data_IF_264691302113
#
_entry.id   IF_264691302113
#
_cell.length_a   1.000
_cell.length_b   1.000
_cell.length_c   1.000
_cell.angle_alpha   90.00
_cell.angle_beta   90.00
_cell.angle_gamma   90.00
#
_symmetry.space_group_name_H-M   'P 1'
#
loop_
_entity.id
_entity.type
_entity.pdbx_description
1 polymer ?
#
# COMPACT_ATOMS: atom_id res chain seq x y z
N UNK A 1 3.49 -6.04 -26.19
CA UNK A 1 3.44 -6.73 -24.93
C UNK A 1 2.19 -6.54 -24.45
N UNK A 2 0.63 -7.92 -24.03
CA UNK A 2 0.00 -7.70 -23.87
C UNK A 2 -0.59 -7.86 -22.53
N UNK A 3 -0.59 -7.45 -21.59
CA UNK A 3 -0.40 -7.35 -20.01
C UNK A 3 -2.04 -7.48 -19.20
N UNK A 4 -2.15 -8.44 -18.65
CA UNK A 4 -3.49 -8.23 -17.84
C UNK A 4 -3.16 -8.61 -16.31
N UNK A 5 -3.07 -7.35 -15.18
CA UNK A 5 -2.66 -7.41 -13.79
C UNK A 5 -3.92 -8.53 -13.17
N UNK A 6 -3.46 -9.23 -12.22
CA UNK A 6 -5.09 -9.83 -11.64
C UNK A 6 -4.98 -9.81 -10.16
N UNK A 7 -5.86 -9.58 -9.70
CA UNK A 7 -6.11 -9.07 -8.17
C UNK A 7 -7.60 -9.94 -7.31
N UNK A 8 -7.14 -9.95 -6.39
CA UNK A 8 -8.48 -10.76 -5.78
C UNK A 8 -9.99 -9.94 -5.30
N UNK A 9 -9.48 -8.58 -4.95
CA UNK A 9 -10.58 -7.42 -4.63
C UNK A 9 -9.98 -6.43 -5.16
N UNK A 10 -10.83 -5.52 -5.37
CA UNK A 10 -10.95 -3.82 -5.24
C UNK A 10 -11.15 -2.96 -3.86
N UNK A 11 -11.24 -3.25 -2.71
CA UNK A 11 -11.28 -2.88 -1.92
C UNK A 11 -9.63 -1.75 -1.31
N UNK A 12 -10.20 -1.10 -0.41
CA UNK A 12 -9.21 -0.54 -0.40
C UNK A 12 -7.78 -1.20 0.47
N UNK A 13 -6.78 -1.69 -0.21
CA UNK A 13 -5.41 -1.89 0.38
C UNK A 13 -4.40 -1.37 -0.75
N UNK A 14 -3.19 -1.94 -0.11
CA UNK A 14 -1.98 -1.65 -0.83
C UNK A 14 -1.41 -2.01 -1.55
N UNK A 15 -2.11 -4.08 -2.13
CA UNK A 15 -1.64 -4.62 -3.14
C UNK A 15 -2.57 -4.25 -4.52
N UNK A 16 -3.65 -3.63 -3.94
CA UNK A 16 -5.27 -3.65 -4.44
C UNK A 16 -5.25 -2.48 -5.47
N UNK A 17 -4.09 -0.79 -5.06
CA UNK A 17 -3.82 0.14 -5.63
C UNK A 17 -2.39 -0.24 -5.70
N UNK A 18 -1.50 -1.21 -6.04
CA UNK A 18 -0.67 -0.99 -6.84
C UNK A 18 -1.51 -1.92 -7.87
N UNK A 19 -1.90 -2.87 -8.30
CA UNK A 19 -2.65 -3.57 -9.24
C UNK A 19 -2.84 -2.72 -10.44
N UNK A 20 -3.95 -1.67 -9.78
CA UNK A 20 -5.06 -0.25 -10.83
C UNK A 20 -3.60 0.31 -11.04
N UNK A 21 -2.56 0.71 -10.42
CA UNK A 21 -1.83 1.97 -10.50
C UNK A 21 -0.79 0.91 -12.23
N UNK A 22 -0.29 -0.19 -11.73
CA UNK A 22 0.43 -0.70 -12.78
C UNK A 22 -1.06 -0.54 -14.20
N UNK A 23 -2.14 -1.03 -14.04
CA UNK A 23 -2.90 -1.59 -15.13
C UNK A 23 -2.95 0.06 -16.05
N UNK A 24 -3.01 1.43 -15.19
CA UNK A 24 -3.69 2.18 -15.76
C UNK A 24 -2.40 3.25 -16.12
N UNK A 25 -0.88 2.63 -15.66
CA UNK A 25 0.38 3.59 -16.58
C UNK A 25 0.58 2.59 -17.22
N UNK A 26 0.55 1.29 -17.31
CA UNK A 26 1.05 0.47 -18.76
C UNK A 26 0.12 0.56 -19.71
N UNK A 27 -1.44 1.47 -19.82
CA UNK A 27 -2.33 1.74 -21.15
C UNK A 27 -1.84 2.19 -22.03
N UNK A 28 -0.78 3.66 -21.55
CA UNK A 28 -0.53 4.06 -22.70
C UNK A 28 1.40 3.94 -23.02
N UNK A 29 1.70 2.66 -22.86
CA UNK A 29 3.11 2.49 -22.37
C UNK A 29 3.32 1.02 -23.43
N UNK A 30 2.19 0.05 -23.06
CA UNK A 30 1.95 -1.20 -24.07
C UNK A 30 1.02 -1.28 -24.64
N UNK A 31 1.19 -2.58 -26.19
CA UNK A 31 0.09 -2.56 -27.07
C UNK A 31 -1.27 -3.00 -25.88
N UNK A 32 -1.54 -3.81 -24.79
CA UNK A 32 -2.97 -3.82 -24.39
C UNK A 32 -2.71 -4.39 -22.91
N UNK A 33 -3.32 -3.32 -22.02
CA UNK A 33 -3.46 -2.89 -20.11
C UNK A 33 -4.68 -4.20 -20.19
N UNK A 34 -4.45 -4.78 -18.75
CA UNK A 34 -5.98 -5.26 -18.89
C UNK A 34 -5.61 -5.38 -16.90
N UNK A 35 -7.53 -5.12 -16.12
CA UNK A 35 -7.43 -5.47 -14.75
C UNK A 35 -8.26 -6.74 -14.92
N UNK A 36 -7.95 -7.84 -13.66
CA UNK A 36 -8.69 -8.56 -13.68
C UNK A 36 -9.01 -8.52 -11.89
N UNK A 37 -10.49 -8.48 -11.54
CA UNK A 37 -11.00 -8.53 -9.78
C UNK A 37 -11.37 -9.99 -10.34
N UNK A 38 -10.83 -11.13 -9.30
CA UNK A 38 -11.31 -12.12 -9.10
C UNK A 38 -12.50 -12.58 -7.90
N UNK A 39 -13.02 -11.91 -7.11
CA UNK A 39 -13.45 -11.98 -5.85
C UNK A 39 -14.54 -11.07 -5.32
N UNK A 40 -13.98 -10.18 -5.85
CA UNK A 40 -15.20 -8.77 -4.88
C UNK A 40 -14.65 -7.28 -6.01
N UNK A 41 -15.44 -6.88 -6.51
CA UNK A 41 -15.02 -5.13 -6.96
C UNK A 41 -15.39 -4.56 -5.21
N UNK A 42 -14.85 -3.02 -5.52
CA UNK A 42 -14.59 -2.49 -4.12
C UNK A 42 -14.40 -1.04 -4.87
N UNK A 43 -14.03 0.00 -3.74
CA UNK A 43 -14.48 1.79 -4.18
C UNK A 43 -12.94 1.78 -4.78
N UNK A 44 -12.06 1.17 -5.21
CA UNK A 44 -11.07 1.13 -6.18
C UNK A 44 -11.67 1.00 -7.76
N UNK A 45 -12.64 0.35 -7.76
CA UNK A 45 -12.75 0.13 -9.04
C UNK A 45 -13.02 1.67 -9.59
N UNK A 46 -13.89 2.52 -9.64
CA UNK A 46 -13.75 4.02 -9.69
C UNK A 46 -12.45 4.28 -10.24
N UNK A 47 -11.27 4.56 -9.62
CA UNK A 47 -9.87 4.43 -10.04
C UNK A 47 -9.50 3.44 -11.41
N UNK A 48 -10.43 2.84 -12.12
CA UNK A 48 -9.43 1.99 -13.65
C UNK A 48 -9.46 3.27 -14.36
N UNK A 49 -8.53 3.31 -15.15
CA UNK A 49 -8.55 4.39 -15.89
C UNK A 49 -9.40 3.69 -17.08
N UNK A 50 -10.14 4.21 -18.17
CA UNK A 50 -11.48 3.96 -19.12
C UNK A 50 -10.81 3.16 -20.07
N UNK A 51 -9.45 3.42 -20.31
CA UNK A 51 -8.66 2.56 -21.57
C UNK A 51 -8.22 1.23 -20.83
N UNK A 52 -8.40 1.01 -19.84
CA UNK A 52 -8.07 0.18 -19.20
C UNK A 52 -9.01 -1.27 -19.59
N UNK A 53 -8.55 -2.47 -20.17
CA UNK A 53 -9.67 -3.31 -20.13
C UNK A 53 -10.14 -4.28 -18.79
N UNK A 54 -11.09 -3.76 -18.98
CA UNK A 54 -11.30 -4.43 -17.00
C UNK A 54 -12.24 -5.87 -16.93
N UNK A 55 -12.25 -6.76 -16.49
CA UNK A 55 -13.01 -8.27 -16.26
C UNK A 55 -13.11 -8.78 -14.47
N UNK A 56 -14.58 -8.55 -14.12
CA UNK A 56 -14.70 -9.28 -12.87
C UNK A 56 -15.19 -10.46 -13.14
N UNK A 57 -14.74 -11.52 -12.22
CA UNK A 57 -14.36 -13.35 -12.69
C UNK A 57 -15.24 -13.63 -11.53
N UNK A 58 -15.88 -12.99 -10.46
CA UNK A 58 -16.79 -13.47 -9.51
C UNK A 58 -16.89 -14.62 -9.17
N UNK A 59 -15.27 -14.96 -8.82
CA UNK A 59 -14.98 -16.11 -7.95
C UNK A 59 -15.53 -16.56 -6.88
N UNK A 60 -16.37 -17.63 -6.55
CA UNK A 60 -16.72 -18.07 -5.61
C UNK A 60 -15.93 -19.16 -4.40
N UNK A 61 -15.54 -19.91 -5.13
CA UNK A 61 -14.61 -21.41 -4.70
C UNK A 61 -13.09 -21.03 -4.42
N UNK A 62 -12.85 -21.51 -3.90
CA UNK A 62 -11.19 -21.62 -4.11
C UNK A 62 -10.25 -22.45 -5.52
N UNK A 63 -11.54 -23.72 -6.13
CA UNK A 63 -11.30 -23.59 -7.12
C UNK A 63 -12.77 -23.48 -7.88
N UNK A 64 -12.50 -22.71 -8.79
CA UNK A 64 -13.82 -22.28 -9.39
C UNK A 64 -13.13 -22.39 -11.02
N UNK A 65 -13.90 -23.96 -11.93
CA UNK A 65 -13.45 -24.05 -13.07
C UNK A 65 -14.43 -22.80 -14.07
N UNK A 66 -15.70 -22.18 -13.78
CA UNK A 66 -16.20 -21.33 -14.50
C UNK A 66 -15.81 -19.97 -14.82
N UNK A 67 -15.03 -19.64 -13.75
CA UNK A 67 -14.17 -18.49 -13.28
C UNK A 67 -12.62 -18.54 -14.13
N UNK A 68 -12.40 -19.75 -14.39
CA UNK A 68 -10.88 -20.24 -14.75
C UNK A 68 -11.08 -20.26 -16.49
N UNK A 69 -12.13 -20.40 -16.84
CA UNK A 69 -13.17 -20.55 -18.03
C UNK A 69 -12.78 -19.14 -18.81
N UNK A 70 -13.88 -18.49 -17.68
CA UNK A 70 -13.90 -17.11 -17.99
C UNK A 70 -12.70 -15.76 -18.51
N UNK A 71 -11.97 -16.58 -17.42
CA UNK A 71 -10.57 -15.52 -17.33
C UNK A 71 -9.69 -16.10 -18.29
N UNK A 72 -10.01 -17.71 -19.24
CA UNK A 72 -8.80 -17.91 -20.37
C UNK A 72 -9.79 -17.47 -21.71
N UNK A 73 -10.97 -17.66 -21.53
CA UNK A 73 -11.77 -16.91 -22.81
C UNK A 73 -11.08 -15.10 -23.10
N UNK A 74 -11.24 -14.80 -22.15
CA UNK A 74 -10.74 -13.18 -21.95
C UNK A 74 -9.36 -13.25 -22.82
N UNK A 75 -8.96 -13.71 -22.17
CA UNK A 75 -6.88 -13.95 -22.23
C UNK A 75 -6.72 -14.29 -23.60
N UNK A 76 -7.56 -15.03 -24.06
CA UNK A 76 -7.43 -15.88 -25.80
C UNK A 76 -8.04 -14.51 -26.14
N UNK A 77 -9.31 -13.99 -26.14
CA UNK A 77 -10.24 -13.22 -27.20
C UNK A 77 -8.95 -11.61 -27.36
N UNK A 78 -8.07 -11.56 -25.95
CA UNK A 78 -7.31 -10.28 -26.01
C UNK A 78 -6.17 -10.23 -26.45
N UNK A 79 -5.52 -11.83 -26.76
CA UNK A 79 -4.38 -12.06 -27.56
C UNK A 79 -3.10 -12.00 -26.04
N UNK A 80 -3.42 -12.27 -24.65
CA UNK A 80 -2.58 -11.60 -23.87
C UNK A 80 -1.52 -12.89 -23.87
N UNK A 81 -0.07 -12.02 -23.66
CA UNK A 81 1.01 -13.20 -23.19
C UNK A 81 1.24 -13.24 -21.63
N UNK A 82 1.15 -12.21 -20.87
CA UNK A 82 1.41 -12.02 -20.03
C UNK A 82 0.64 -11.89 -18.43
N UNK A 83 0.18 -12.73 -17.54
CA UNK A 83 -0.50 -12.62 -16.50
C UNK A 83 0.00 -11.94 -15.01
N UNK A 84 0.21 -10.91 -14.46
CA UNK A 84 0.85 -10.15 -13.58
C UNK A 84 0.04 -10.46 -12.40
N UNK A 85 0.19 -11.53 -11.28
CA UNK A 85 -0.47 -11.75 -10.49
C UNK A 85 -0.41 -11.33 -9.10
N UNK A 86 -1.11 -10.53 -8.15
CA UNK A 86 -0.85 -9.77 -7.17
C UNK A 86 -0.75 -11.07 -5.51
N UNK A 87 -0.52 -10.95 -5.13
CA UNK A 87 -0.91 -11.52 -3.90
C UNK A 87 -1.20 -12.69 -4.10
N UNK A 88 -2.27 -13.38 -3.27
CA UNK A 88 -3.34 -14.57 -3.48
C UNK A 88 -3.63 -15.33 -5.08
N UNK A 89 -3.48 -13.93 -6.04
CA UNK A 89 -4.91 -14.08 -7.02
C UNK A 89 -3.18 -15.39 -7.98
N UNK A 90 -1.95 -15.87 -7.26
CA UNK A 90 -1.24 -16.03 -8.30
C UNK A 90 -1.96 -17.58 -8.43
N UNK A 91 -2.93 -18.12 -7.42
CA UNK A 91 -3.41 -19.63 -7.50
C UNK A 91 -4.38 -19.44 -8.71
N UNK A 92 -5.34 -18.64 -9.23
CA UNK A 92 -6.25 -18.55 -10.32
C UNK A 92 -5.39 -18.56 -11.65
N UNK A 93 -4.55 -17.88 -11.19
CA UNK A 93 -3.36 -17.79 -12.67
C UNK A 93 -2.66 -18.88 -13.04
N UNK A 94 -2.02 -19.74 -12.04
CA UNK A 94 -1.55 -21.15 -12.21
C UNK A 94 -2.71 -22.61 -12.64
N UNK A 95 -3.93 -21.95 -12.32
CA UNK A 95 -4.99 -22.74 -12.62
C UNK A 95 -5.51 -22.44 -14.16
N UNK A 96 -5.28 -20.91 -14.58
CA UNK A 96 -5.21 -20.76 -16.25
C UNK A 96 -4.28 -21.35 -16.82
N UNK A 97 -2.95 -21.35 -16.47
CA UNK A 97 -2.01 -22.14 -17.25
C UNK A 97 -2.25 -23.31 -17.49
N UNK A 98 -2.73 -24.16 -16.53
CA UNK A 98 -2.95 -25.43 -17.40
C UNK A 98 -3.45 -25.93 -18.29
N UNK A 99 -4.62 -24.76 -18.29
CA UNK A 99 -5.42 -24.41 -20.15
C UNK A 99 -4.55 -23.81 -21.32
N UNK A 100 -3.74 -23.13 -20.54
CA UNK A 100 -2.61 -22.27 -21.40
C UNK A 100 -1.44 -22.45 -20.97
N UNK A 101 -1.07 -23.27 -21.51
CA UNK A 101 0.63 -23.63 -21.05
C UNK A 101 1.18 -22.33 -21.68
N UNK A 102 1.42 -21.81 -22.92
CA UNK A 102 2.35 -20.83 -23.31
C UNK A 102 2.56 -19.46 -22.60
N UNK A 103 1.16 -19.23 -21.72
CA UNK A 103 0.64 -18.29 -20.88
C UNK A 103 2.53 -17.53 -19.88
N UNK A 104 2.57 -16.39 -19.69
CA UNK A 104 3.51 -16.11 -18.82
C UNK A 104 2.98 -15.76 -17.55
N UNK A 105 3.29 -16.41 -16.47
CA UNK A 105 2.91 -15.26 -14.96
C UNK A 105 4.05 -15.08 -14.60
N UNK A 106 3.75 -13.88 -14.19
CA UNK A 106 4.62 -12.90 -13.11
C UNK A 106 4.03 -13.14 -11.98
N UNK A 107 4.80 -13.35 -10.37
CA UNK A 107 3.66 -13.31 -9.40
C UNK A 107 4.33 -12.08 -8.52
N UNK A 108 3.81 -11.05 -7.70
CA UNK A 108 4.45 -9.54 -7.39
C UNK A 108 3.65 -10.43 -5.86
N UNK A 109 4.71 -10.70 -4.94
CA UNK A 109 4.37 -10.24 -3.30
C UNK A 109 4.64 -8.79 -3.00
N UNK A 110 2.86 -9.07 -2.28
CA UNK A 110 3.45 -7.74 -1.51
C UNK A 110 2.56 -8.05 -0.24
N UNK A 111 3.18 -9.51 0.83
CA UNK A 111 2.83 -9.59 1.72
C UNK A 111 4.11 -9.20 2.79
N UNK A 112 3.83 -8.26 3.64
CA UNK A 112 5.08 -8.01 4.64
C UNK A 112 5.85 -8.45 6.13
N UNK A 113 4.95 -9.76 6.21
CA UNK A 113 5.41 -10.90 6.99
C UNK A 113 5.63 -11.82 6.44
N UNK A 114 6.21 -12.19 5.09
CA UNK A 114 6.36 -13.72 4.62
C UNK A 114 7.93 -14.16 5.04
N UNK A 115 8.24 -13.04 5.33
CA UNK A 115 10.20 -13.84 6.04
C UNK A 115 10.12 -13.94 7.07
N UNK A 116 8.94 -14.24 8.30
CA UNK A 116 9.17 -14.70 9.27
C UNK A 116 8.42 -15.73 9.61
N UNK A 117 7.42 -16.34 7.77
CA UNK A 117 6.88 -17.55 7.63
C UNK A 117 7.90 -18.45 7.36
N UNK A 118 7.71 -19.90 7.22
CA UNK A 118 8.73 -21.23 7.07
C UNK A 118 8.02 -21.47 5.83
N UNK A 119 9.02 -22.15 4.72
CA UNK A 119 8.93 -22.63 3.85
C UNK A 119 7.40 -23.51 3.45
N UNK A 120 7.51 -24.38 4.75
CA UNK A 120 6.33 -25.33 4.83
C UNK A 120 5.04 -24.86 5.09
N UNK A 121 4.47 -23.65 6.04
CA UNK A 121 3.56 -22.38 5.93
C UNK A 121 3.23 -22.03 4.46
N UNK A 122 4.34 -21.40 3.33
CA UNK A 122 3.99 -21.28 2.05
C UNK A 122 3.96 -22.55 1.00
N UNK A 123 3.91 -23.90 1.39
CA UNK A 123 3.99 -24.81 0.75
C UNK A 123 3.32 -25.02 -1.13
N UNK A 124 1.88 -24.38 -0.72
CA UNK A 124 1.14 -24.42 -1.83
C UNK A 124 2.01 -23.17 -2.75
N UNK A 125 2.40 -22.28 -2.33
CA UNK A 125 3.17 -21.01 -3.21
C UNK A 125 4.43 -21.42 -3.56
N UNK A 126 5.22 -22.25 -2.60
CA UNK A 126 6.31 -22.71 -3.12
C UNK A 126 6.63 -23.84 -4.37
N UNK A 127 5.37 -24.85 -4.42
CA UNK A 127 5.40 -25.36 -5.60
C UNK A 127 4.75 -24.49 -6.51
N UNK A 128 3.45 -23.66 -6.46
CA UNK A 128 3.06 -23.12 -7.65
C UNK A 128 4.53 -22.23 -8.12
N UNK A 129 5.47 -21.89 -7.65
CA UNK A 129 6.58 -21.06 -8.14
C UNK A 129 7.24 -21.88 -9.37
N UNK A 130 6.95 -23.24 -9.55
CA UNK A 130 7.57 -23.83 -10.88
C UNK A 130 6.67 -23.38 -12.04
N UNK A 131 5.51 -22.89 -11.99
CA UNK A 131 5.00 -22.01 -12.79
C UNK A 131 5.28 -20.34 -13.03
N UNK A 132 5.76 -19.96 -12.38
CA UNK A 132 6.55 -18.62 -12.45
C UNK A 132 7.17 -18.44 -13.65
N UNK A 133 7.12 -17.31 -14.26
CA UNK A 133 8.02 -17.01 -15.22
C UNK A 133 9.07 -16.21 -14.82
N UNK A 134 8.73 -15.12 -13.85
CA UNK A 134 9.59 -13.82 -12.86
C UNK A 134 8.87 -14.40 -11.21
N UNK A 135 9.56 -13.84 -10.33
CA UNK A 135 8.56 -13.02 -8.66
C UNK A 135 9.21 -11.61 -9.11
N UNK A 136 7.70 -10.63 -8.42
CA UNK A 136 8.51 -9.15 -8.33
C UNK A 136 8.03 -9.24 -6.63
N UNK A 137 8.78 -8.56 -6.37
CA UNK A 137 9.00 -8.07 -4.81
C UNK A 137 9.09 -7.08 -3.91
N UNK A 138 8.49 -6.52 -3.09
CA UNK A 138 8.57 -4.88 -2.97
C UNK A 138 9.48 -4.47 -1.76
N UNK A 139 10.18 -5.08 -1.23
CA UNK A 139 10.96 -4.92 -0.42
C UNK A 139 12.48 -6.07 -0.45
N UNK A 140 13.42 -6.07 -0.25
CA UNK A 140 15.19 -6.78 -0.13
C UNK A 140 14.83 -7.72 0.95
N UNK A 141 14.03 -8.21 1.87
CA UNK A 141 13.98 -8.88 2.72
C UNK A 141 12.78 -10.46 2.19
N UNK A 142 12.01 -9.77 1.10
CA UNK A 142 11.00 -10.45 0.64
C UNK A 142 12.17 -11.08 -0.71
N UNK A 143 13.03 -10.47 -1.24
CA UNK A 143 13.78 -10.65 -2.03
C UNK A 143 14.74 -11.97 -1.93
N UNK A 144 15.12 -11.61 -0.77
CA UNK A 144 16.46 -12.99 -0.12
C UNK A 144 15.17 -14.22 0.72
N UNK A 145 14.33 -14.08 0.95
CA UNK A 145 13.39 -14.93 1.15
C UNK A 145 13.04 -15.76 0.15
N UNK A 146 12.23 -14.89 -0.72
CA UNK A 146 11.57 -15.93 -2.37
C UNK A 146 13.10 -16.30 -3.00
N UNK A 147 14.47 -15.98 -3.21
CA UNK A 147 15.71 -16.64 -3.75
C UNK A 147 15.94 -18.04 -3.01
N UNK A 148 15.60 -18.07 -1.65
CA UNK A 148 16.03 -19.02 -0.94
C UNK A 148 15.32 -20.32 -1.02
N UNK A 149 13.61 -19.72 -0.89
CA UNK A 149 12.80 -20.49 -0.77
C UNK A 149 11.78 -20.87 -2.25
N UNK A 150 11.73 -19.82 -3.00
CA UNK A 150 10.89 -20.19 -4.72
C UNK A 150 11.74 -21.59 -5.45
N UNK A 151 11.21 -21.62 -6.05
CA UNK A 151 11.86 -22.46 -7.42
C UNK A 151 11.74 -22.05 -8.39
N UNK A 152 10.85 -20.73 -8.53
CA UNK A 152 11.11 -19.54 -9.72
C UNK A 152 12.49 -18.73 -8.84
N UNK A 153 13.24 -18.75 -9.86
CA UNK A 153 15.05 -18.46 -9.89
C UNK A 153 14.99 -16.89 -9.91
N UNK A 154 14.07 -16.48 -11.16
CA UNK A 154 14.41 -15.00 -11.67
C UNK A 154 13.32 -14.12 -10.95
N UNK A 155 14.08 -13.58 -9.31
CA UNK A 155 13.15 -12.85 -8.64
C UNK A 155 13.66 -10.93 -8.91
N UNK A 156 13.06 -10.34 -8.48
CA UNK A 156 13.24 -9.03 -9.09
C UNK A 156 12.75 -8.10 -8.44
N UNK A 157 13.25 -7.02 -7.65
CA UNK A 157 12.95 -5.99 -7.12
C UNK A 157 12.14 -5.33 -7.14
N UNK A 158 10.85 -5.16 -7.52
CA UNK A 158 10.50 -3.80 -7.89
C UNK A 158 9.00 -2.87 -6.61
N UNK A 159 9.84 -1.67 -6.46
CA UNK A 159 9.40 -0.98 -5.13
C UNK A 159 7.94 -0.54 -5.47
N UNK A 160 7.44 -0.49 -5.16
CA UNK A 160 5.88 0.44 -4.76
C UNK A 160 5.88 1.60 -5.40
N UNK A 161 5.39 2.80 -5.65
CA UNK A 161 5.41 3.96 -6.45
C UNK A 161 4.06 4.59 -6.39
N UNK A 162 3.89 5.86 -6.24
CA UNK A 162 2.22 6.26 -6.13
C UNK A 162 2.25 6.97 -7.54
N UNK A 163 1.10 7.29 -7.65
CA UNK A 163 0.64 7.72 -9.52
C UNK A 163 0.60 9.03 -9.07
N UNK A 164 0.90 10.15 -10.17
CA UNK A 164 1.07 11.03 -10.60
C UNK A 164 -0.03 11.90 -10.95
N UNK A 165 -1.21 11.83 -10.44
CA UNK A 165 -2.71 12.15 -11.18
C UNK A 165 -2.70 13.64 -10.99
N UNK A 166 -3.31 14.61 -12.31
CA UNK A 166 -3.84 15.79 -12.28
C UNK A 166 -5.08 16.41 -11.80
N UNK A 167 -5.87 14.86 -11.33
CA UNK A 167 -7.55 15.37 -10.47
C UNK A 167 -7.00 15.29 -9.42
N UNK A 168 -7.12 16.61 -8.62
CA UNK A 168 -7.27 16.54 -6.93
C UNK A 168 -8.92 16.90 -6.74
N UNK A 169 -10.05 16.16 -6.69
CA UNK A 169 -11.39 16.53 -6.24
C UNK A 169 -10.76 17.33 -4.28
N UNK A 170 -11.79 18.75 -4.29
CA UNK A 170 -10.95 18.86 -3.26
C UNK A 170 -12.35 18.97 -2.33
N UNK A 171 -12.81 18.27 -1.68
CA UNK A 171 -14.19 17.87 -0.97
C UNK A 171 -13.68 17.98 0.74
N UNK A 172 -13.11 17.17 1.60
CA UNK A 172 -13.37 17.14 2.52
C UNK A 172 -11.97 18.19 3.46
N UNK A 173 -12.51 19.04 4.14
CA UNK A 173 -11.86 20.32 4.72
C UNK A 173 -11.33 19.74 6.09
N UNK A 174 -10.38 19.14 6.71
CA UNK A 174 -9.54 19.19 7.92
C UNK A 174 -10.24 20.22 8.99
N UNK A 175 -10.32 19.77 10.14
CA UNK A 175 -10.59 20.50 11.39
C UNK A 175 -9.25 21.01 11.93
N UNK A 176 -9.24 21.89 13.16
CA UNK A 176 -7.88 22.36 13.85
C UNK A 176 -7.20 23.27 12.82
N UNK A 177 -6.55 24.33 13.62
CA UNK A 177 -5.33 25.23 13.56
C UNK A 177 -4.58 24.41 12.08
N UNK A 178 -4.30 25.27 10.95
CA UNK A 178 -3.47 25.72 10.00
C UNK A 178 -1.82 25.17 10.75
N UNK A 179 -0.89 24.32 9.79
CA UNK A 179 0.19 23.87 10.15
C UNK A 179 0.31 23.11 11.57
N UNK A 180 -0.76 22.78 12.24
CA UNK A 180 -0.70 21.77 13.37
C UNK A 180 -1.82 20.54 13.36
N UNK A 181 -2.13 20.07 12.28
CA UNK A 181 -2.23 18.99 11.53
C UNK A 181 -1.75 17.35 11.46
N UNK A 182 -2.24 16.60 12.22
CA UNK A 182 -1.27 15.18 11.73
C UNK A 182 -2.55 14.12 11.56
N UNK A 183 -1.93 13.63 10.17
CA UNK A 183 -2.68 12.61 9.72
C UNK A 183 -2.11 11.44 9.31
N UNK A 184 -3.00 9.91 10.16
CA UNK A 184 -3.40 8.93 9.61
C UNK A 184 -3.56 8.29 9.07
N UNK A 185 -2.86 7.81 7.63
CA UNK A 185 -3.80 7.25 6.64
C UNK A 185 -3.33 6.22 6.57
N UNK A 186 -4.67 4.82 7.32
CA UNK A 186 -4.61 3.53 7.23
C UNK A 186 -6.50 3.69 7.91
N UNK A 187 -6.70 2.11 7.38
CA UNK A 187 -7.67 1.40 7.79
C UNK A 187 -8.03 0.85 9.10
N UNK A 188 -8.62 1.71 10.27
CA UNK A 188 -9.10 1.04 11.42
C UNK A 188 -8.71 -0.46 11.74
N UNK A 189 -7.73 -1.29 11.91
CA UNK A 189 -7.99 -2.85 12.20
C UNK A 189 -6.12 -2.49 12.72
N UNK A 190 -6.24 -4.10 13.04
CA UNK A 190 -4.80 -4.80 13.70
C UNK A 190 -4.27 -4.66 11.84
N UNK A 191 -3.16 -4.40 11.64
CA UNK A 191 -2.02 -4.23 12.65
C UNK A 191 -1.35 -2.89 12.73
N UNK A 192 -2.51 -1.75 12.64
CA UNK A 192 -2.11 -1.09 12.13
C UNK A 192 -1.80 0.22 13.71
N UNK A 193 -2.40 0.00 14.52
CA UNK A 193 -1.90 0.49 15.75
C UNK A 193 -2.01 1.82 15.80
N UNK A 194 -3.40 2.48 15.54
CA UNK A 194 -3.63 3.71 15.75
C UNK A 194 -3.56 4.13 17.20
N UNK A 195 -4.08 3.28 18.10
CA UNK A 195 -4.49 3.19 19.63
C UNK A 195 -3.13 3.81 20.35
N UNK A 196 -1.83 3.44 19.64
CA UNK A 196 -0.60 3.92 20.87
C UNK A 196 -0.28 5.60 20.26
N UNK A 197 -0.65 5.83 18.59
CA UNK A 197 -0.91 7.04 18.51
C UNK A 197 -2.01 7.99 19.01
N UNK A 198 -2.74 7.54 19.65
CA UNK A 198 -4.20 8.33 20.05
C UNK A 198 -3.35 8.82 21.87
N UNK A 199 -3.04 7.05 22.12
CA UNK A 199 -2.64 7.80 23.62
C UNK A 199 -1.36 8.94 23.93
N UNK A 200 -0.47 8.40 23.05
CA UNK A 200 0.59 9.32 22.73
C UNK A 200 0.33 11.08 22.90
N UNK A 201 -0.53 11.25 22.33
CA UNK A 201 -1.25 12.45 21.61
C UNK A 201 -2.47 13.37 22.85
N UNK A 202 -2.75 11.93 23.87
CA UNK A 202 -2.94 12.36 24.96
C UNK A 202 -2.54 12.66 25.92
N UNK A 203 -1.15 11.91 26.09
CA UNK A 203 -0.13 11.92 27.20
C UNK A 203 0.30 13.40 27.18
N UNK A 204 0.98 13.70 25.78
CA UNK A 204 1.38 14.66 25.53
C UNK A 204 0.72 15.76 25.66
N UNK A 205 -1.04 15.96 25.78
CA UNK A 205 -1.61 17.08 25.66
C UNK A 205 -1.52 17.68 24.78
N UNK A 206 -1.38 17.43 23.48
CA UNK A 206 -1.09 18.06 22.22
C UNK A 206 -2.65 18.72 21.73
N UNK A 207 -3.49 18.29 22.62
CA UNK A 207 -4.79 18.90 21.93
C UNK A 207 -4.36 20.80 22.72
N UNK A 208 -3.88 20.81 23.52
CA UNK A 208 -3.79 22.14 24.55
C UNK A 208 -2.82 22.93 23.57
N UNK A 209 -1.85 22.47 23.03
CA UNK A 209 -0.62 23.24 21.92
C UNK A 209 -1.55 23.01 20.54
N UNK A 210 -2.82 22.99 20.71
CA UNK A 210 -3.72 23.55 19.02
C UNK A 210 -3.54 22.38 18.04
N UNK A 211 -2.70 21.04 18.54
CA UNK A 211 -2.50 20.49 17.71
C UNK A 211 -4.12 19.40 17.42
N UNK A 212 -4.69 18.78 16.01
CA UNK A 212 -4.86 17.82 15.98
C UNK A 212 -4.52 16.27 15.03
N UNK A 213 -5.38 15.54 15.05
CA UNK A 213 -5.53 14.23 14.88
C UNK A 213 -6.71 13.49 14.21
N UNK A 214 -5.85 13.88 12.75
CA UNK A 214 -6.85 12.96 11.58
C UNK A 214 -6.75 11.24 11.09
N UNK A 215 -7.71 10.46 11.83
CA UNK A 215 -7.89 9.40 11.19
C UNK A 215 -8.88 8.77 9.88
N UNK A 216 -7.85 8.48 8.55
CA UNK A 216 -8.64 8.36 7.75
C UNK A 216 -8.16 7.44 6.71
N UNK A 217 -9.56 6.35 6.71
CA UNK A 217 -9.55 5.25 6.52
C UNK A 217 -10.73 4.40 6.90
N UNK A 218 -10.76 3.27 6.32
CA UNK A 218 -12.37 2.63 6.49
C UNK A 218 -12.33 1.99 7.63
N UNK A 219 -13.70 2.73 8.67
CA UNK A 219 -14.10 1.52 9.51
C UNK A 219 -14.82 0.07 9.35
N UNK A 220 -13.70 -1.00 10.18
CA UNK A 220 -14.86 -1.76 10.19
C UNK A 220 -15.96 -2.05 11.11
N UNK A 221 -15.95 -1.10 12.34
CA UNK A 221 -17.13 -1.75 13.28
C UNK A 221 -16.71 -2.61 14.40
N UNK A 222 -15.96 -2.87 14.08
CA UNK A 222 -14.79 -4.10 15.14
C UNK A 222 -14.91 -3.69 16.62
N UNK A 223 -14.18 -4.57 17.60
CA UNK A 223 -13.72 -4.45 18.73
C UNK A 223 -12.60 -2.90 18.63
N UNK A 224 -11.56 -3.69 17.33
CA UNK A 224 -10.63 -2.63 17.12
C UNK A 224 -11.02 -1.22 17.28
N UNK A 225 -11.70 -0.57 16.43
CA UNK A 225 -12.45 0.37 16.39
C UNK A 225 -13.22 1.08 17.62
N UNK A 226 -13.87 0.07 18.41
CA UNK A 226 -14.49 0.27 19.32
C UNK A 226 -13.99 0.96 20.82
N UNK A 227 -12.51 -0.12 20.57
CA UNK A 227 -11.50 0.50 21.65
C UNK A 227 -10.94 2.01 21.56
N UNK A 228 -11.13 2.27 20.02
CA UNK A 228 -10.35 3.32 19.68
C UNK A 228 -11.36 4.74 19.98
N UNK A 229 -12.68 4.55 19.93
CA UNK A 229 -13.46 5.22 19.98
C UNK A 229 -13.67 5.48 21.22
N UNK A 230 -14.08 4.56 22.23
CA UNK A 230 -14.11 4.79 23.58
C UNK A 230 -13.23 5.15 24.64
N UNK A 231 -11.61 5.00 24.19
CA UNK A 231 -10.41 6.04 24.46
C UNK A 231 -10.49 7.07 24.22
N UNK A 232 -10.98 7.99 22.45
CA UNK A 232 -11.40 9.11 22.52
C UNK A 232 -12.29 10.15 23.32
N UNK A 233 -13.20 9.29 23.51
CA UNK A 233 -14.64 9.64 24.53
C UNK A 233 -14.28 9.81 25.91
N UNK A 234 -13.63 8.84 26.40
CA UNK A 234 -13.52 8.72 27.88
C UNK A 234 -12.47 10.38 28.36
N UNK A 235 -11.22 10.26 27.51
CA UNK A 235 -10.29 11.59 27.50
C UNK A 235 -11.12 12.85 27.12
N UNK A 236 -12.24 12.99 26.24
CA UNK A 236 -12.85 14.10 25.86
C UNK A 236 -12.17 15.19 24.44
N UNK A 237 -11.87 13.95 23.65
CA UNK A 237 -10.75 14.32 22.81
C UNK A 237 -11.42 14.17 21.84
N UNK A 238 -12.98 14.40 21.36
CA UNK A 238 -13.52 14.17 19.92
C UNK A 238 -13.62 15.56 19.58
N UNK A 239 -13.47 16.68 19.55
CA UNK A 239 -13.23 17.91 19.31
C UNK A 239 -11.57 18.32 18.77
N UNK A 240 -10.76 17.13 18.60
CA UNK A 240 -9.02 17.50 18.30
C UNK A 240 -8.93 15.80 17.66
N UNK A 241 -9.56 14.86 17.94
CA UNK A 241 -9.37 13.67 17.35
C UNK A 241 -10.24 13.10 16.27
N UNK A 242 -10.50 12.93 15.11
CA UNK A 242 -10.97 13.00 13.98
C UNK A 242 -10.91 11.78 12.93
N UNK A 243 -12.27 10.99 13.40
CA UNK A 243 -12.31 9.61 12.83
C UNK A 243 -13.18 10.07 11.14
N UNK A 244 -12.26 10.45 10.28
CA UNK A 244 -12.95 10.76 9.02
C UNK A 244 -13.08 9.82 7.81
N UNK A 245 -13.13 8.94 8.67
CA UNK A 245 -13.95 6.97 7.21
C UNK A 245 -12.42 7.70 6.49
N UNK A 246 -13.52 6.81 5.44
CA UNK A 246 -12.74 6.72 4.22
C UNK A 246 -12.82 7.81 3.09
N UNK A 247 -11.91 8.43 2.37
CA UNK A 247 -11.85 9.21 1.35
C UNK A 247 -11.48 9.11 0.03
N UNK A 248 -12.06 9.44 -0.61
CA UNK A 248 -11.61 9.85 -2.10
C UNK A 248 -10.35 10.70 -2.56
N UNK A 249 -10.23 11.98 -1.82
CA UNK A 249 -9.64 13.07 -2.06
C UNK A 249 -8.54 13.25 -1.04
N UNK A 250 -7.99 11.83 -0.57
CA UNK A 250 -6.66 11.69 -0.02
C UNK A 250 -5.55 12.41 -0.19
N UNK A 251 -5.22 12.89 -1.80
CA UNK A 251 -4.40 13.90 -1.83
C UNK A 251 -4.77 15.45 -1.87
N UNK A 252 -5.61 15.83 -1.63
CA UNK A 252 -6.03 17.10 -0.88
C UNK A 252 -6.03 17.06 0.64
N UNK A 253 -7.04 15.96 1.07
CA UNK A 253 -6.65 15.92 2.68
C UNK A 253 -5.13 15.84 3.03
N UNK A 254 -4.08 15.26 2.47
CA UNK A 254 -3.02 15.19 3.31
C UNK A 254 -1.88 16.60 2.78
N UNK A 255 -2.60 17.55 1.74
CA UNK A 255 -1.96 19.13 1.45
C UNK A 255 -2.23 19.90 2.65
N UNK A 256 -3.30 19.48 3.54
CA UNK A 256 -3.67 20.38 4.52
C UNK A 256 -3.26 20.13 5.58
N UNK A 257 -2.13 19.00 5.54
CA UNK A 257 -1.37 18.41 6.93
C UNK A 257 -0.31 19.02 7.33
N UNK A 258 0.40 18.89 8.34
CA UNK A 258 1.85 19.44 8.39
C UNK A 258 2.55 17.65 8.69
N UNK A 259 2.09 16.57 9.27
CA UNK A 259 2.86 15.67 9.93
C UNK A 259 1.67 14.56 9.24
N UNK A 260 2.51 13.41 8.68
CA UNK A 260 1.90 11.71 8.70
C UNK A 260 2.68 10.89 10.20
N UNK A 261 1.52 10.34 10.08
CA UNK A 261 2.53 8.99 11.04
C UNK A 261 1.69 7.93 10.53
N UNK A 262 2.58 6.85 10.84
CA UNK A 262 2.79 5.73 10.13
C UNK A 262 3.26 4.66 11.86
N UNK A 263 2.30 3.96 12.34
CA UNK A 263 2.59 3.19 13.45
C UNK A 263 2.43 2.15 13.53
N UNK A 264 2.41 0.95 12.24
CA UNK A 264 1.81 -0.15 12.26
C UNK A 264 2.81 -0.75 12.74
N UNK A 265 2.26 -1.93 13.41
CA UNK A 265 3.14 -3.36 14.19
C UNK A 265 3.79 -4.16 13.04
N UNK A 266 3.25 -4.28 11.36
CA UNK A 266 3.64 -4.64 10.26
C UNK A 266 3.58 -4.37 8.77
N UNK A 267 5.04 -4.31 8.22
CA UNK A 267 4.59 -3.48 7.04
C UNK A 267 5.03 -4.64 5.78
N UNK A 268 4.61 -3.98 4.80
CA UNK A 268 5.77 -4.87 3.33
C UNK A 268 6.64 -3.63 3.02
N UNK A 269 5.75 -3.09 2.10
CA UNK A 269 6.30 -1.39 1.49
C UNK A 269 4.72 -0.66 1.72
N UNK A 270 5.48 0.48 2.76
CA UNK A 270 4.61 0.87 2.93
C UNK A 270 4.10 2.36 1.76
N UNK A 271 3.37 1.88 1.14
CA UNK A 271 2.85 3.04 0.12
C UNK A 271 2.60 4.25 0.48
N UNK A 272 1.83 4.74 1.91
CA UNK A 272 1.41 5.43 2.96
C UNK A 272 2.46 6.93 3.17
N UNK A 273 3.67 5.93 3.07
CA UNK A 273 5.18 6.90 3.15
C UNK A 273 5.23 7.40 1.75
N UNK A 274 5.14 6.91 0.50
CA UNK A 274 5.21 7.74 -0.49
C UNK A 274 4.36 8.75 -0.70
N UNK A 275 2.92 8.49 -0.34
CA UNK A 275 1.92 9.35 -0.40
C UNK A 275 2.16 10.78 0.38
N UNK A 276 2.86 10.34 1.34
CA UNK A 276 2.93 11.53 2.91
C UNK A 276 4.60 12.38 2.04
N UNK A 277 5.28 11.89 1.53
CA UNK A 277 6.49 12.18 0.63
C UNK A 277 6.21 13.06 -0.13
N UNK A 278 5.05 12.84 -1.25
CA UNK A 278 4.79 13.57 -2.34
C UNK A 278 3.64 14.54 -2.16
N UNK A 279 3.44 14.44 -0.54
CA UNK A 279 2.21 15.86 0.05
C UNK A 279 3.31 16.69 0.72
N UNK A 280 4.82 16.71 0.62
CA UNK A 280 5.37 17.23 1.39
C UNK A 280 4.90 16.85 3.27
N UNK A 281 5.16 15.98 3.49
CA UNK A 281 4.71 16.31 4.90
C UNK A 281 5.93 15.70 5.69
N UNK A 282 6.11 16.28 6.86
CA UNK A 282 7.41 15.43 7.72
C UNK A 282 6.74 14.24 8.33
N UNK A 283 7.41 13.18 8.44
CA UNK A 283 6.79 11.96 8.96
C UNK A 283 7.85 11.34 10.20
N UNK A 284 6.63 11.01 11.31
CA UNK A 284 6.78 9.77 12.16
C UNK A 284 6.79 8.55 11.65
N UNK A 285 7.43 7.51 11.61
CA UNK A 285 7.20 6.08 11.23
C UNK A 285 7.73 5.17 12.18
N UNK A 286 7.07 3.86 12.56
CA UNK A 286 7.90 2.76 12.72
C UNK A 286 8.73 2.57 11.88
N UNK A 287 9.69 1.44 12.90
CA UNK A 287 10.83 1.16 11.92
C UNK A 287 10.78 -0.31 11.21
N UNK A 288 9.31 -0.77 11.06
CA UNK A 288 8.98 -2.50 11.07
C UNK A 288 9.00 -2.07 9.37
N UNK A 289 9.11 -3.48 8.64
CA UNK A 289 9.29 -3.85 7.33
C UNK A 289 9.97 -2.90 6.39
N UNK A 290 10.27 -2.56 5.47
CA UNK A 290 10.41 -1.53 4.60
C UNK A 290 10.60 -0.03 5.20
N UNK A 291 10.24 0.27 6.30
CA UNK A 291 9.78 1.61 6.50
C UNK A 291 11.21 2.06 7.02
N UNK A 292 12.26 0.87 7.70
CA UNK A 292 13.42 2.14 7.82
C UNK A 292 14.47 1.40 6.89
N UNK A 293 14.35 1.38 5.70
CA UNK A 293 14.72 1.67 4.39
C UNK A 293 14.41 3.00 3.61
N UNK A 294 13.37 3.09 3.90
CA UNK A 294 12.55 4.75 3.02
C UNK A 294 13.48 5.69 3.81
N UNK A 295 13.18 5.28 5.67
CA UNK A 295 12.89 6.41 6.45
C UNK A 295 14.84 6.29 6.88
N UNK A 296 15.55 7.49 6.46
CA UNK A 296 16.63 7.29 7.51
C UNK A 296 16.59 8.30 8.90
N UNK A 297 16.32 7.87 10.02
CA UNK A 297 15.72 8.50 11.21
C UNK A 297 17.03 9.74 10.96
N UNK A 298 16.41 10.99 11.88
CA UNK A 298 16.36 12.28 11.67
C UNK A 298 16.85 13.20 10.65
N UNK A 299 17.15 12.11 9.17
CA UNK A 299 17.23 12.67 7.88
C UNK A 299 16.20 13.26 6.97
N UNK A 300 14.99 12.26 6.68
CA UNK A 300 13.92 12.21 6.32
C UNK A 300 12.76 12.32 7.16
N UNK A 301 13.00 11.73 8.03
CA UNK A 301 11.72 11.45 8.95
C UNK A 301 12.27 10.64 10.59
N UNK A 302 11.76 10.66 11.45
CA UNK A 302 11.68 9.82 12.42
C UNK A 302 10.92 8.74 12.62
N UNK A 303 11.78 7.56 13.03
CA UNK A 303 11.53 6.29 13.51
C UNK A 303 11.56 6.25 14.86
N UNK A 304 10.66 4.70 15.33
CA UNK A 304 9.77 4.48 16.36
C UNK A 304 10.12 3.09 16.47
N UNK A 305 10.05 2.25 17.76
CA UNK A 305 9.51 0.81 17.71
C UNK A 305 8.25 1.42 18.28
N UNK A 306 7.30 0.44 17.22
CA UNK A 306 5.94 0.76 17.59
C UNK A 306 5.29 -0.45 18.93
N UNK A 307 5.86 -0.68 19.67
CA UNK A 307 5.78 -1.29 20.88
C UNK A 307 6.24 -0.64 22.22
N UNK A 308 6.78 0.50 21.50
CA UNK A 308 8.01 1.24 22.96
C UNK A 308 6.63 2.45 22.65
N UNK A 309 5.91 3.32 24.01
CA UNK A 309 5.41 3.78 24.24
C UNK A 309 5.85 5.19 24.02
N UNK A 310 7.01 5.19 25.09
CA UNK A 310 7.74 6.03 25.23
C UNK A 310 8.75 6.89 24.09
N UNK A 311 9.06 5.94 23.22
CA UNK A 311 9.73 5.79 21.56
C UNK A 311 8.61 6.77 21.04
N UNK A 312 7.46 6.00 21.04
CA UNK A 312 6.23 7.13 20.16
C UNK A 312 5.93 8.29 20.76
N UNK A 313 5.71 8.61 21.66
CA UNK A 313 5.84 10.04 22.67
C UNK A 313 7.25 11.13 22.17
N UNK A 314 8.07 10.75 22.62
CA UNK A 314 9.49 11.06 21.92
C UNK A 314 9.18 11.67 20.60
N UNK A 315 9.61 11.12 19.86
CA UNK A 315 9.16 11.36 18.26
C UNK A 315 7.93 12.20 17.95
N UNK A 316 6.66 12.15 18.54
CA UNK A 316 5.91 12.94 18.04
C UNK A 316 6.20 14.34 18.96
N UNK A 317 6.58 14.53 19.68
CA UNK A 317 6.63 15.67 20.93
C UNK A 317 7.62 16.32 19.98
N UNK A 318 9.10 15.97 19.74
CA UNK A 318 10.08 16.38 18.37
C UNK A 318 9.59 16.48 17.36
N UNK A 319 8.47 16.37 16.78
CA UNK A 319 7.84 16.54 15.48
C UNK A 319 7.10 17.69 15.33
N UNK A 320 6.33 17.94 16.37
CA UNK A 320 5.24 18.77 17.18
C UNK A 320 6.33 20.07 17.75
N UNK A 321 7.68 19.92 18.11
CA UNK A 321 7.83 20.82 18.99
C UNK A 321 8.64 21.98 18.06
N UNK A 322 8.80 21.64 16.91
CA UNK A 322 9.79 22.30 15.99
C UNK A 322 9.42 22.69 14.02
N UNK A 323 8.97 23.50 13.66
CA UNK A 323 8.23 23.74 12.70
C UNK A 323 9.44 23.52 11.57
N UNK A 324 11.13 24.09 11.80
CA UNK A 324 12.07 24.16 11.31
C UNK A 324 12.65 22.70 10.94
N UNK A 325 12.65 21.91 12.09
CA UNK A 325 12.62 20.16 11.98
C UNK A 325 11.85 19.63 10.61
N UNK A 326 10.65 19.99 11.06
CA UNK A 326 9.13 19.89 9.72
C UNK A 326 9.77 19.91 8.32
N UNK A 327 10.36 21.34 8.00
CA UNK A 327 10.18 21.71 7.13
C UNK A 327 11.36 21.08 6.17
N UNK A 328 12.96 20.57 7.22
CA UNK A 328 13.49 20.07 6.61
C UNK A 328 13.72 18.52 6.05
N UNK A 329 12.73 17.68 7.36
CA UNK A 329 12.49 16.38 7.06
C UNK A 329 11.61 16.06 6.02
N UNK A 330 10.91 16.97 5.85
CA UNK A 330 9.79 16.84 4.57
C UNK A 330 10.04 17.06 3.20
N UNK A 331 11.15 17.92 3.28
CA UNK A 331 11.98 18.57 1.99
C UNK A 331 12.50 17.21 1.58
N UNK A 332 13.79 16.91 2.74
CA UNK A 332 14.40 15.45 2.54
C UNK A 332 13.97 14.12 2.22
N UNK A 333 12.67 14.04 2.26
CA UNK A 333 11.75 13.02 1.82
C UNK A 333 11.49 13.06 0.79
N UNK A 334 10.88 13.96 0.30
CA UNK A 334 10.24 14.39 -0.92
C UNK A 334 11.04 14.08 -2.14
N UNK A 335 12.84 14.76 -1.67
CA UNK A 335 13.85 14.57 -2.77
C UNK A 335 14.23 13.12 -2.57
N UNK A 336 14.10 12.31 -1.24
CA UNK A 336 13.95 10.71 -1.31
C UNK A 336 13.17 9.98 -2.41
N UNK A 337 12.05 10.81 -2.62
CA UNK A 337 10.69 10.22 -3.14
C UNK A 337 11.51 10.55 -5.17
N UNK A 338 11.44 11.56 -5.15
CA UNK A 338 11.75 12.13 -6.35
C UNK A 338 12.74 11.31 -7.31
N UNK A 339 14.34 11.09 -6.02
CA UNK A 339 14.82 10.37 -6.67
C UNK A 339 14.97 9.24 -7.53
N UNK A 340 14.47 8.15 -5.70
CA UNK A 340 14.26 6.59 -5.57
C UNK A 340 13.27 6.14 -6.14
N UNK A 341 11.90 6.59 -5.60
CA UNK A 341 10.16 6.09 -5.95
C UNK A 341 9.77 6.71 -7.11
N UNK A 342 10.11 7.83 -7.70
CA UNK A 342 9.63 8.44 -9.10
C UNK A 342 8.50 7.16 -9.54
N UNK A 343 7.37 7.75 -9.98
CA UNK A 343 6.83 6.94 -10.56
C UNK A 343 7.52 6.68 -12.70
N UNK A 344 8.19 7.62 -13.01
CA UNK A 344 8.72 7.33 -14.06
C UNK A 344 10.05 5.99 -13.74
N UNK A 345 10.87 6.35 -12.67
CA UNK A 345 12.00 5.28 -12.92
C UNK A 345 11.59 4.34 -12.50
N UNK A 346 10.28 3.63 -11.66
CA UNK A 346 10.00 2.61 -11.13
C UNK A 346 9.50 1.87 -12.77
N UNK A 347 8.37 2.69 -13.09
CA UNK A 347 7.45 2.05 -14.48
C UNK A 347 8.97 2.01 -15.73
N UNK A 348 9.96 2.38 -15.90
CA UNK A 348 10.92 2.04 -16.94
C UNK A 348 11.52 0.94 -16.24
N UNK A 349 11.54 0.81 -14.90
CA UNK A 349 12.19 -0.73 -14.26
C UNK A 349 11.57 -2.26 -14.53
N UNK A 350 10.21 -1.60 -14.31
CA UNK A 350 8.94 -2.52 -14.49
C UNK A 350 9.03 -2.84 -15.79
N UNK A 351 9.28 -2.07 -17.16
CA UNK A 351 8.65 -2.72 -18.49
C UNK A 351 10.04 -3.33 -19.15
N UNK A 352 10.94 -2.98 -18.63
CA UNK A 352 12.70 -3.65 -18.33
C UNK A 352 12.17 -4.99 -18.18
N UNK A 353 11.80 -5.30 -16.74
CA UNK A 353 11.46 -6.55 -15.98
C UNK A 353 10.86 -7.19 -16.60
N UNK A 354 9.53 -6.57 -17.79
CA UNK A 354 8.53 -7.55 -18.19
C UNK A 354 8.94 -8.48 -19.69
N UNK A 355 10.47 -7.09 -20.54
CA UNK A 355 10.94 -7.88 -21.24
C UNK A 355 12.11 -9.05 -21.22
N UNK A 356 12.42 -9.28 -20.06
CA UNK A 356 13.53 -10.01 -19.41
C UNK A 356 12.38 -11.53 -19.20
#
# INVERSE_FOLDING_TARGET
MRIVQIIDSLEAGGAERMAINYANILVDKIEFSGLVATRKEGQLLNQINEKVSYLFLKKEKKIDFKAVFRLRKYLKKNKIDTIHAHSSSFFTAVLVKFTMPGIKIIWHDHYGSRQKESKKQNRILVFASFFFHSIFVVNLQLLEWSRKNMNCKKVIFVPNFVLERNENPQITQLKGENGKRIVFLANLKKPKNHISIVKAFNDLKLNESGWSLHLIGKDYFDPYSKELKDFIKSNSLENHIHLCGEKKDVKYILSQASVGVLASTQEGFPVTLLEYAAAKLAVVSTNVGYCSELIQSEFNGLLFNPLSDSEIKQQLEKITGSEALRAILANNLNETLVKEYSQKNIVEKLIQAYKK
#
